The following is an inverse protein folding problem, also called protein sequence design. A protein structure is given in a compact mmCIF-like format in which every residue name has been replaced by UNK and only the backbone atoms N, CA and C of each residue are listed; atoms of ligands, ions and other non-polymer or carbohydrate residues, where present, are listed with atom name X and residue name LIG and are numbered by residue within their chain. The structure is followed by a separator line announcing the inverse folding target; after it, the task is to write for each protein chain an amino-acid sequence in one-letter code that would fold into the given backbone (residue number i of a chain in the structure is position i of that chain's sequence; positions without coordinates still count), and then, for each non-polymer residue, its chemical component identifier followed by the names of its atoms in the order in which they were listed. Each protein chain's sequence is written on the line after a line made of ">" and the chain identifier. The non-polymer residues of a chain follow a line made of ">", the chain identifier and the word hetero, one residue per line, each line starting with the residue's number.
data_IF_558898820313
#
_entry.id   IF_558898820313
#
_cell.length_a   1.000
_cell.length_b   1.000
_cell.length_c   1.000
_cell.angle_alpha   90.00
_cell.angle_beta   90.00
_cell.angle_gamma   90.00
#
_symmetry.space_group_name_H-M   'P 1'
#
loop_
_entity.id
_entity.type
_entity.pdbx_description
1 polymer ?
#
# COMPACT_ATOMS: atom_id res chain seq x y z
N UNK A 1 26.86 -15.31 3.65
CA UNK A 1 25.64 -15.15 3.51
C UNK A 1 25.86 -16.23 2.83
N UNK A 2 24.57 -17.56 2.77
CA UNK A 2 24.22 -18.67 2.09
C UNK A 2 23.73 -18.06 0.85
N UNK A 3 23.16 -19.00 -0.05
CA UNK A 3 22.89 -18.30 -1.13
C UNK A 3 21.37 -18.09 -1.44
N UNK A 4 20.90 -19.53 -0.14
CA UNK A 4 19.27 -19.15 -0.32
C UNK A 4 18.70 -17.96 0.74
N UNK A 5 19.97 -17.51 1.60
CA UNK A 5 19.28 -16.24 2.30
C UNK A 5 19.61 -15.60 1.94
N UNK A 6 20.31 -15.08 0.73
CA UNK A 6 20.76 -14.15 0.03
C UNK A 6 19.49 -14.11 -0.67
N UNK A 7 19.00 -14.76 -1.44
CA UNK A 7 17.85 -15.17 -2.27
C UNK A 7 16.40 -14.46 -1.33
N UNK A 8 16.15 -14.95 -0.50
CA UNK A 8 15.04 -14.48 0.68
C UNK A 8 15.59 -13.09 0.80
N UNK A 9 16.74 -12.42 1.22
CA UNK A 9 16.61 -11.12 1.42
C UNK A 9 16.45 -10.86 0.68
N UNK A 10 16.79 -10.81 -0.85
CA UNK A 10 16.84 -9.76 -2.01
C UNK A 10 15.36 -9.81 -2.46
N UNK A 11 14.34 -11.01 -2.33
CA UNK A 11 13.26 -11.40 -2.41
C UNK A 11 11.95 -10.34 -1.44
N UNK A 12 12.66 -10.53 -0.09
CA UNK A 12 11.98 -9.72 0.47
C UNK A 12 12.02 -8.23 0.21
N UNK A 13 13.37 -7.79 0.20
CA UNK A 13 13.54 -6.28 -0.42
C UNK A 13 12.33 -5.77 -1.97
N UNK A 14 12.64 -6.94 -2.60
CA UNK A 14 11.40 -6.55 -3.75
C UNK A 14 10.26 -6.62 -3.32
N UNK A 15 9.65 -7.35 -2.10
CA UNK A 15 8.53 -7.09 -2.09
C UNK A 15 7.97 -5.82 -1.44
N UNK A 16 8.60 -5.29 -0.30
CA UNK A 16 8.95 -3.67 0.24
C UNK A 16 8.85 -3.05 -1.06
N UNK A 17 9.20 -3.05 -1.77
CA UNK A 17 9.39 -2.17 -3.06
C UNK A 17 7.94 -2.65 -3.78
N UNK A 18 7.20 -3.83 -4.07
CA UNK A 18 6.21 -3.88 -4.84
C UNK A 18 5.17 -3.19 -3.24
N UNK A 19 5.40 -3.47 -2.55
CA UNK A 19 4.29 -3.16 -1.39
C UNK A 19 4.94 -1.06 -1.74
N UNK A 20 5.44 -0.49 -1.88
CA UNK A 20 5.57 0.73 -2.06
C UNK A 20 4.85 1.05 -3.21
N UNK A 21 5.45 0.13 -3.92
CA UNK A 21 4.56 0.67 -5.64
C UNK A 21 3.01 0.80 -5.48
N UNK A 22 2.24 -0.68 -4.82
CA UNK A 22 1.00 -0.92 -4.33
C UNK A 22 0.51 0.84 -3.51
N UNK A 23 1.50 1.30 -3.00
CA UNK A 23 1.24 2.64 -2.00
C UNK A 23 0.69 3.41 -2.93
N UNK A 24 1.45 3.45 -3.04
CA UNK A 24 2.09 5.03 -4.66
C UNK A 24 0.77 5.08 -5.34
N UNK A 25 0.32 3.69 -6.30
CA UNK A 25 -0.74 3.61 -6.78
C UNK A 25 -2.11 4.02 -6.39
N UNK A 26 -2.30 3.16 -5.22
CA UNK A 26 -3.38 3.57 -4.48
C UNK A 26 -3.53 4.69 -3.77
N UNK A 27 -2.85 5.86 -4.35
CA UNK A 27 -2.89 6.98 -3.79
C UNK A 27 -3.42 8.19 -5.26
N UNK A 28 -3.60 7.35 -6.42
CA UNK A 28 -3.61 8.72 -7.36
C UNK A 28 -5.12 8.85 -7.36
N UNK A 29 -5.54 9.63 -7.77
CA UNK A 29 -6.88 10.55 -8.47
C UNK A 29 -7.36 9.63 -9.29
N UNK A 30 -8.53 8.95 -9.80
CA UNK A 30 -9.25 8.36 -9.95
C UNK A 30 -10.40 9.42 -10.73
N UNK A 31 -10.20 10.66 -10.06
CA UNK A 31 -11.41 11.56 -10.20
C UNK A 31 -11.29 11.87 -12.03
N UNK A 32 -12.69 11.85 -13.03
CA UNK A 32 -12.05 12.58 -14.24
C UNK A 32 -11.65 14.11 -14.04
N UNK A 33 -11.98 14.60 -12.81
CA UNK A 33 -12.04 15.94 -12.67
C UNK A 33 -10.22 16.24 -12.57
N UNK A 34 -9.58 15.38 -12.26
CA UNK A 34 -7.67 15.57 -12.49
C UNK A 34 -7.75 15.79 -14.11
N UNK A 35 -8.65 15.36 -14.82
CA UNK A 35 -8.06 15.95 -16.04
C UNK A 35 -7.82 16.97 -16.75
N UNK A 36 -7.05 17.65 -17.36
CA UNK A 36 -6.59 19.21 -17.59
C UNK A 36 -8.04 19.81 -19.01
N UNK A 37 -8.88 18.49 -19.21
CA UNK A 37 -9.75 18.30 -20.28
C UNK A 37 -11.56 19.35 -19.31
N UNK A 38 -11.47 18.39 -17.88
CA UNK A 38 -12.50 18.74 -16.78
C UNK A 38 -12.74 20.44 -16.55
N UNK A 39 -11.21 20.39 -16.38
CA UNK A 39 -10.19 21.83 -15.53
C UNK A 39 -10.80 23.11 -16.84
N UNK A 40 -10.41 23.27 -17.81
CA UNK A 40 -11.17 24.40 -18.80
C UNK A 40 -12.64 24.31 -18.90
N UNK A 41 -13.18 23.39 -18.55
CA UNK A 41 -14.93 23.54 -18.63
C UNK A 41 -15.39 24.18 -17.65
N UNK A 42 -14.83 23.93 -16.14
CA UNK A 42 -15.06 24.66 -15.13
C UNK A 42 -14.72 25.87 -14.93
N UNK A 43 -13.57 26.32 -16.24
CA UNK A 43 -13.85 27.97 -16.37
C UNK A 43 -14.96 28.33 -17.08
N UNK A 44 -14.93 27.60 -17.98
CA UNK A 44 -16.35 28.13 -18.85
C UNK A 44 -18.18 27.95 -18.61
N UNK A 45 -17.97 26.92 -17.61
CA UNK A 45 -19.51 27.15 -17.14
C UNK A 45 -19.63 27.40 -15.85
N UNK A 46 -20.52 29.06 -15.43
CA UNK A 46 -20.44 29.23 -13.86
C UNK A 46 -21.01 28.33 -13.06
N UNK A 47 -22.25 27.13 -13.57
CA UNK A 47 -22.73 26.50 -12.48
C UNK A 47 -22.17 24.52 -12.74
N UNK A 48 -20.81 24.76 -13.24
CA UNK A 48 -19.84 23.52 -13.01
C UNK A 48 -19.73 22.32 -11.54
N UNK A 49 -20.76 21.55 -11.80
CA UNK A 49 -20.68 20.53 -10.40
C UNK A 49 -19.05 20.10 -9.63
N UNK A 50 -19.43 20.27 -8.85
CA UNK A 50 -18.15 19.98 -7.62
C UNK A 50 -17.72 19.00 -8.10
N UNK A 51 -16.45 18.55 -7.74
CA UNK A 51 -15.81 17.43 -7.76
C UNK A 51 -16.28 16.80 -6.17
N UNK A 52 -16.23 15.19 -6.36
CA UNK A 52 -16.31 14.63 -5.74
C UNK A 52 -15.38 14.14 -4.92
N UNK A 53 -15.41 13.96 -3.53
CA UNK A 53 -14.64 13.72 -2.41
C UNK A 53 -13.76 12.65 -2.39
N UNK A 54 -12.45 12.69 -2.83
CA UNK A 54 -11.77 11.32 -3.29
C UNK A 54 -12.08 10.28 -2.32
N UNK A 55 -12.51 10.35 -1.02
CA UNK A 55 -12.90 9.84 0.19
C UNK A 55 -14.08 9.42 0.08
N UNK A 56 -15.00 9.76 -1.08
CA UNK A 56 -16.25 9.23 -1.33
C UNK A 56 -15.90 7.91 -2.20
N UNK A 57 -17.11 7.43 -2.33
CA UNK A 57 -17.27 5.94 -2.99
C UNK A 57 -17.83 6.94 -4.57
N UNK A 58 -17.04 5.99 -5.48
CA UNK A 58 -16.36 5.10 -5.68
C UNK A 58 -14.83 5.20 -5.31
N UNK A 59 -14.82 5.94 -5.25
CA UNK A 59 -13.29 6.59 -5.12
C UNK A 59 -12.28 6.05 -3.81
N UNK A 60 -12.95 6.02 -3.09
CA UNK A 60 -12.20 5.15 -1.75
C UNK A 60 -11.97 4.30 -2.21
N UNK A 61 -12.69 3.64 -2.88
CA UNK A 61 -12.54 2.00 -3.16
C UNK A 61 -11.10 1.00 -3.68
N UNK A 62 -10.72 2.19 -4.26
CA UNK A 62 -9.02 2.01 -5.06
C UNK A 62 -8.20 1.99 -4.38
N UNK A 63 -7.97 2.82 -3.25
CA UNK A 63 -7.19 2.54 -2.31
C UNK A 63 -7.64 1.70 -1.09
N UNK A 64 -8.87 1.50 -0.88
CA UNK A 64 -8.89 0.22 -0.28
C UNK A 64 -8.64 -1.10 -1.04
N UNK A 65 -8.54 -0.90 -1.84
CA UNK A 65 -8.26 -2.65 -2.82
C UNK A 65 -6.62 -2.54 -2.81
N UNK A 66 -6.07 -1.56 -3.46
CA UNK A 66 -4.67 -1.21 -3.09
C UNK A 66 -3.78 -1.71 -1.51
N UNK A 67 -4.39 -1.20 -0.67
CA UNK A 67 -4.43 -1.25 0.98
C UNK A 67 -4.44 -2.86 1.29
N UNK A 68 -5.56 -3.52 0.89
CA UNK A 68 -5.70 -4.46 1.21
C UNK A 68 -4.73 -5.56 0.99
N UNK A 69 -4.77 -5.59 -0.87
CA UNK A 69 -3.16 -6.09 -1.42
C UNK A 69 -1.82 -5.73 -0.69
N UNK A 70 -1.66 -4.50 -0.36
CA UNK A 70 -0.23 -4.31 0.34
C UNK A 70 -0.24 -5.17 1.54
N UNK A 71 -1.42 -5.43 2.44
CA UNK A 71 -1.49 -5.83 3.72
C UNK A 71 -0.99 -7.31 3.51
N UNK A 72 -1.59 -7.89 2.28
CA UNK A 72 -1.46 -9.49 2.06
C UNK A 72 0.34 -9.68 2.05
N UNK A 73 0.83 -8.80 0.71
CA UNK A 73 2.20 -8.92 0.90
C UNK A 73 2.84 -8.92 1.99
N UNK A 74 2.51 -7.87 2.86
CA UNK A 74 3.51 -8.16 3.91
C UNK A 74 3.17 -8.89 4.58
N UNK A 75 2.10 -9.25 4.77
CA UNK A 75 1.68 -10.89 6.10
C UNK A 75 2.43 -11.79 5.10
N UNK A 76 2.85 -11.92 4.03
CA UNK A 76 3.51 -13.21 3.46
C UNK A 76 4.83 -12.85 3.19
N UNK A 77 5.58 -11.54 3.45
CA UNK A 77 6.59 -11.22 3.72
C UNK A 77 6.92 -11.01 5.34
N UNK A 78 6.58 -11.28 6.09
CA UNK A 78 6.65 -11.24 7.73
C UNK A 78 6.88 -13.13 7.41
N UNK A 79 6.02 -13.64 7.24
CA UNK A 79 5.98 -15.25 7.78
C UNK A 79 7.65 -15.53 7.05
N UNK A 80 7.56 -15.28 6.02
CA UNK A 80 8.84 -15.80 5.09
C UNK A 80 10.04 -15.17 6.00
N UNK A 81 10.73 -14.01 5.85
CA UNK A 81 11.61 -13.90 6.86
C UNK A 81 11.43 -13.80 8.24
N UNK A 82 10.34 -14.86 9.36
CA UNK A 82 10.10 -15.50 10.57
C UNK A 82 10.68 -17.04 10.49
N UNK A 83 10.50 -17.55 9.12
CA UNK A 83 10.98 -18.98 8.74
C UNK A 83 12.09 -19.35 8.64
N UNK A 84 12.80 -17.98 7.69
CA UNK A 84 14.50 -17.83 6.97
C UNK A 84 15.32 -17.64 8.89
N UNK A 85 14.32 -16.34 9.40
CA UNK A 85 15.46 -16.33 10.54
C UNK A 85 15.24 -17.47 11.76
N UNK A 86 14.39 -18.40 11.69
CA UNK A 86 14.63 -19.80 12.38
C UNK A 86 15.39 -20.91 11.40
N UNK A 87 15.69 -20.81 10.53
CA UNK A 87 16.85 -21.69 9.51
C UNK A 87 17.97 -21.31 10.09
N UNK A 88 18.34 -19.36 10.37
CA UNK A 88 19.85 -19.70 10.42
C UNK A 88 20.19 -19.07 11.51
N UNK A 89 21.49 -19.18 11.91
CA UNK A 89 22.74 -18.64 13.24
C UNK A 89 23.27 -18.06 12.71
N UNK A 90 23.64 -17.27 11.59
CA UNK A 90 24.92 -16.75 11.17
C UNK A 90 24.38 -15.49 11.55
N UNK A 91 24.96 -14.56 12.74
CA UNK A 91 25.10 -13.09 13.23
C UNK A 91 24.43 -12.15 11.82
N UNK A 92 25.25 -12.45 11.00
CA UNK A 92 25.10 -11.17 9.86
C UNK A 92 24.08 -11.86 9.13
N UNK A 93 23.51 -12.64 8.59
CA UNK A 93 21.92 -13.68 8.28
C UNK A 93 20.92 -12.81 9.07
N UNK A 94 21.02 -13.09 10.49
CA UNK A 94 20.17 -12.54 11.25
C UNK A 94 19.86 -11.12 11.22
N UNK A 95 21.21 -10.48 11.13
CA UNK A 95 20.76 -8.79 11.17
C UNK A 95 20.48 -8.48 9.87
N UNK A 96 20.77 -8.80 8.72
CA UNK A 96 19.69 -8.59 7.28
C UNK A 96 18.21 -8.96 7.63
N UNK A 97 18.15 -9.91 7.72
CA UNK A 97 16.59 -10.65 7.76
C UNK A 97 15.77 -9.75 8.44
N UNK A 98 16.32 -9.83 9.61
CA UNK A 98 15.74 -9.14 11.10
C UNK A 98 15.18 -7.49 10.92
N UNK A 99 16.44 -7.21 9.73
CA UNK A 99 16.09 -5.43 9.51
C UNK A 99 15.33 -5.52 8.56
N UNK A 100 14.74 -6.45 7.32
CA UNK A 100 14.21 -6.32 6.39
C UNK A 100 12.59 -7.07 6.75
N UNK A 101 12.92 -7.76 7.74
CA UNK A 101 11.47 -8.60 8.49
C UNK A 101 10.90 -7.12 9.89
N UNK A 102 11.77 -6.53 10.51
CA UNK A 102 11.36 -5.02 11.18
C UNK A 102 10.64 -4.11 10.11
N UNK A 103 11.27 -4.02 9.07
CA UNK A 103 10.42 -2.61 7.98
C UNK A 103 9.29 -3.20 7.45
N UNK A 104 8.93 -4.69 7.56
CA UNK A 104 7.61 -5.28 7.15
C UNK A 104 6.62 -4.94 8.28
N UNK A 105 7.06 -5.32 9.03
CA UNK A 105 6.14 -5.39 10.67
C UNK A 105 5.76 -4.02 10.83
N UNK A 106 6.98 -3.17 10.92
CA UNK A 106 5.99 -1.68 11.49
C UNK A 106 5.29 -1.39 9.63
N UNK A 107 5.85 -1.36 9.04
CA UNK A 107 4.33 -1.25 8.04
C UNK A 107 3.13 -1.81 7.47
N UNK A 108 3.43 -3.24 7.93
CA UNK A 108 1.92 -4.15 8.37
C UNK A 108 1.09 -3.11 9.37
N UNK A 109 1.94 -3.10 10.57
CA UNK A 109 1.08 -2.62 11.97
C UNK A 109 0.39 -1.14 11.18
N UNK A 110 0.99 -0.39 10.43
CA UNK A 110 0.52 1.15 9.97
C UNK A 110 -0.54 0.82 8.93
N UNK A 111 -0.39 -0.19 8.04
CA UNK A 111 -1.47 -0.23 7.06
C UNK A 111 -2.72 -1.31 7.63
N UNK A 112 -2.40 -2.16 8.72
CA UNK A 112 -3.39 -2.43 9.80
C UNK A 112 -4.41 -1.56 10.53
N UNK A 113 -3.61 -0.41 10.84
CA UNK A 113 -4.16 0.54 11.42
C UNK A 113 -5.15 1.01 10.80
N UNK A 114 -4.44 1.64 9.12
CA UNK A 114 -5.57 2.40 8.37
C UNK A 114 -7.14 1.50 8.39
N UNK A 115 -6.43 0.52 7.90
CA UNK A 115 -7.75 -0.40 7.52
C UNK A 115 -8.75 -0.46 8.74
N UNK A 116 -8.42 -0.61 9.90
CA UNK A 116 -9.13 -0.37 11.12
C UNK A 116 -9.91 0.77 11.33
N UNK A 117 -9.40 1.77 11.14
CA UNK A 117 -9.95 2.91 11.00
C UNK A 117 -10.78 3.87 10.09
N UNK A 118 -11.20 3.57 9.12
CA UNK A 118 -11.85 3.67 7.85
C UNK A 118 -12.88 3.07 7.90
N UNK A 119 -14.07 3.30 8.24
CA UNK A 119 -15.31 3.32 7.83
C UNK A 119 -15.77 3.82 6.53
N UNK A 120 -16.34 2.78 5.47
CA UNK A 120 -17.20 2.88 4.02
C UNK A 120 -17.96 4.62 4.10
N UNK A 121 -17.57 5.34 4.24
CA UNK A 121 -18.84 6.89 3.29
C UNK A 121 -19.45 6.29 2.20
N UNK A 122 -20.33 6.71 2.76
CA UNK A 122 -21.38 6.39 1.51
C UNK A 122 -21.66 7.87 1.00
N UNK A 123 -22.24 8.36 0.03
CA UNK A 123 -22.31 10.10 -0.23
C UNK A 123 -23.56 10.36 0.14
N UNK A 124 -23.30 11.60 0.86
CA UNK A 124 -24.88 11.89 1.96
C UNK A 124 -25.79 12.75 0.87
N UNK A 125 -26.93 11.75 0.11
CA UNK A 125 -27.13 12.42 -0.82
C UNK A 125 -28.31 11.44 -1.59
N UNK A 126 -28.44 9.88 -1.30
CA UNK A 126 -29.39 8.80 -1.69
C UNK A 126 -30.47 8.85 -0.50
#
# INVERSE_FOLDING_TARGET
>A
MSTEAGFVAVYLAALLVLVGVLELYGRQSTSAWASRVFAGYRRAVPDAPEPADPEDWPHSEVRRFHGVLSALVVAVAIVLAAVELLRHHRPAELAVLSTIGLLHALLGSRLLGRLRRKPVRRPAGM
#
